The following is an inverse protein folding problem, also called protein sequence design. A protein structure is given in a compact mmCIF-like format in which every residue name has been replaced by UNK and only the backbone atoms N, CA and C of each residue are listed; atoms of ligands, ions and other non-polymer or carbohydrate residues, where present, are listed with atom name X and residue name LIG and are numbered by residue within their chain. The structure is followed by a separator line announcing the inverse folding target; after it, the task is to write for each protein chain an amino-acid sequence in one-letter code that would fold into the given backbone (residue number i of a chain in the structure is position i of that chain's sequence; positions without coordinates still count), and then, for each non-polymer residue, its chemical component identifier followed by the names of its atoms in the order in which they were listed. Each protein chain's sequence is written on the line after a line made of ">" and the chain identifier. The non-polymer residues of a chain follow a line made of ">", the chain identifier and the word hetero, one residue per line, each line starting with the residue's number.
data_IF_071394977051
#
_entry.id   IF_071394977051
#
_cell.length_a   1.000
_cell.length_b   1.000
_cell.length_c   1.000
_cell.angle_alpha   90.00
_cell.angle_beta   90.00
_cell.angle_gamma   90.00
#
_symmetry.space_group_name_H-M   'P 1'
#
loop_
_entity.id
_entity.type
_entity.pdbx_description
1 polymer ?
#
# COMPACT_ATOMS: atom_id res chain seq x y z
N UNK A 1 -2.62 7.82 -8.38
CA UNK A 1 -3.49 9.08 -7.90
C UNK A 1 -4.43 9.22 -6.86
N UNK A 2 -5.39 8.65 -6.56
CA UNK A 2 -6.05 8.92 -5.62
C UNK A 2 -5.59 8.76 -4.28
N UNK A 3 -4.54 7.56 -4.08
CA UNK A 3 -4.20 7.56 -2.59
C UNK A 3 -3.05 8.77 -1.90
N UNK A 4 -2.19 10.11 -3.48
CA UNK A 4 -1.40 11.01 -3.53
C UNK A 4 -2.60 11.89 -3.22
N UNK A 5 -3.96 12.00 -3.43
CA UNK A 5 -5.13 13.07 -3.15
C UNK A 5 -5.61 12.93 -1.65
N UNK A 6 -5.71 11.71 -1.14
CA UNK A 6 -6.05 11.16 0.45
C UNK A 6 -4.42 11.88 1.17
N UNK A 7 -3.90 12.05 0.59
CA UNK A 7 -2.30 11.74 1.40
C UNK A 7 -2.44 13.16 2.08
N UNK A 8 -2.41 13.72 0.70
CA UNK A 8 -2.39 15.50 0.34
C UNK A 8 -3.52 15.97 1.23
N UNK A 9 -4.39 15.48 1.94
CA UNK A 9 -5.20 16.09 2.48
C UNK A 9 -6.51 16.71 1.74
N UNK A 10 -6.49 16.35 -0.07
CA UNK A 10 -7.42 17.56 -0.89
C UNK A 10 -8.23 16.58 -1.42
N UNK A 11 -8.51 15.27 -1.40
CA UNK A 11 -9.69 14.19 -1.76
C UNK A 11 -10.65 14.75 -1.21
N UNK A 12 -11.32 15.10 -0.41
CA UNK A 12 -12.76 15.96 -0.12
C UNK A 12 -13.20 16.45 -1.00
N UNK A 13 -12.20 17.06 -2.26
CA UNK A 13 -13.10 18.35 -3.44
C UNK A 13 -13.48 16.81 -4.17
N UNK A 14 -12.96 15.41 -4.21
CA UNK A 14 -13.05 14.56 -5.21
C UNK A 14 -13.86 13.70 -4.93
N UNK A 15 -15.08 13.81 -3.97
CA UNK A 15 -15.55 12.53 -3.29
C UNK A 15 -15.99 11.49 -4.21
N UNK A 16 -16.60 12.23 -5.19
CA UNK A 16 -17.59 11.46 -5.96
C UNK A 16 -16.99 10.92 -7.24
N UNK A 17 -15.98 11.96 -7.80
CA UNK A 17 -14.99 11.28 -8.91
C UNK A 17 -14.34 10.18 -8.08
N UNK A 18 -13.56 9.98 -6.91
CA UNK A 18 -13.17 9.00 -6.64
C UNK A 18 -13.78 7.69 -6.20
N UNK A 19 -15.16 8.28 -5.79
CA UNK A 19 -15.97 6.98 -5.78
C UNK A 19 -16.69 5.99 -7.18
N UNK A 20 -16.97 7.07 -8.17
CA UNK A 20 -17.07 6.61 -9.62
C UNK A 20 -16.10 5.69 -10.26
N UNK A 21 -14.67 6.16 -10.03
CA UNK A 21 -12.82 5.30 -10.08
C UNK A 21 -13.12 4.32 -9.83
N UNK A 22 -13.75 4.47 -8.70
CA UNK A 22 -13.17 3.02 -7.20
C UNK A 22 -14.35 1.99 -8.14
N UNK A 23 -15.41 2.57 -8.20
CA UNK A 23 -16.86 1.46 -8.61
C UNK A 23 -16.53 0.89 -9.61
N UNK A 24 -15.37 1.98 -10.86
CA UNK A 24 -15.59 1.29 -12.51
C UNK A 24 -14.40 0.12 -11.99
N UNK A 25 -13.18 0.42 -11.01
CA UNK A 25 -12.36 -0.39 -10.75
C UNK A 25 -13.06 -1.72 -10.44
N UNK A 26 -13.53 -1.89 -9.24
CA UNK A 26 -13.95 -2.79 -8.63
C UNK A 26 -15.40 -3.44 -9.73
N UNK A 27 -16.04 -2.79 -10.43
CA UNK A 27 -16.33 -3.82 -11.72
C UNK A 27 -15.77 -4.85 -12.58
N UNK A 28 -14.72 -4.10 -13.15
CA UNK A 28 -13.49 -4.73 -13.84
C UNK A 28 -12.57 -5.73 -13.05
N UNK A 29 -12.55 -6.15 -11.49
CA UNK A 29 -11.64 -6.16 -10.58
C UNK A 29 -11.71 -7.86 -11.50
N UNK A 30 -12.78 -8.53 -11.75
CA UNK A 30 -12.80 -9.56 -12.01
C UNK A 30 -12.95 -10.08 -13.55
N UNK A 31 -12.41 -9.08 -14.58
CA UNK A 31 -12.33 -9.44 -15.63
C UNK A 31 -10.56 -9.59 -15.98
N UNK A 32 -9.49 -9.15 -14.67
CA UNK A 32 -8.52 -8.89 -14.90
C UNK A 32 -7.64 -10.35 -14.60
N UNK A 33 -7.40 -10.86 -15.46
CA UNK A 33 -6.39 -11.92 -14.72
C UNK A 33 -5.31 -11.53 -14.03
N UNK A 34 -5.31 -12.49 -12.69
CA UNK A 34 -4.36 -12.45 -11.79
C UNK A 34 -3.30 -12.72 -11.68
N UNK A 35 -2.40 -13.03 -12.66
CA UNK A 35 -1.19 -14.05 -12.73
C UNK A 35 -0.35 -12.57 -13.60
N UNK A 36 -0.68 -11.63 -13.91
CA UNK A 36 0.01 -10.80 -14.20
C UNK A 36 0.17 -9.19 -13.64
N UNK A 37 -0.43 -9.15 -12.04
CA UNK A 37 -0.73 -8.41 -11.54
C UNK A 37 0.49 -7.40 -10.74
N UNK A 38 0.71 -6.26 -10.53
CA UNK A 38 1.85 -5.90 -9.78
C UNK A 38 1.20 -5.42 -8.82
N UNK A 39 1.96 -6.00 -7.64
CA UNK A 39 1.81 -6.13 -6.02
C UNK A 39 1.35 -4.56 -5.21
N UNK A 40 2.04 -3.51 -6.02
CA UNK A 40 1.80 -2.52 -5.57
C UNK A 40 0.15 -1.62 -6.31
N UNK A 41 0.03 -1.56 -7.58
CA UNK A 41 -1.93 -1.97 -7.72
C UNK A 41 -2.61 -2.37 -7.31
N UNK A 42 -2.22 -3.93 -6.83
CA UNK A 42 -3.37 -4.75 -6.12
C UNK A 42 -3.57 -4.56 -4.65
N UNK A 43 -2.55 -4.17 -4.05
CA UNK A 43 -2.57 -3.98 -2.92
C UNK A 43 -3.29 -2.57 -2.53
N UNK A 44 -2.34 -1.20 -3.23
CA UNK A 44 -3.39 -0.49 -3.60
C UNK A 44 -4.82 -0.38 -3.54
N UNK A 45 -4.92 -0.82 -4.63
CA UNK A 45 -6.84 -1.32 -5.22
C UNK A 45 -7.76 -1.52 -3.79
N UNK A 46 -6.89 -2.85 -3.83
CA UNK A 46 -7.53 -3.66 -2.37
C UNK A 46 -7.81 -2.51 -1.17
N UNK A 47 -6.60 -1.66 -1.05
CA UNK A 47 -6.58 -0.45 0.40
C UNK A 47 -7.87 0.11 0.04
N UNK A 48 -7.69 0.95 -1.33
CA UNK A 48 -8.63 2.03 -1.25
C UNK A 48 -10.24 1.27 -1.71
N UNK A 49 -10.67 0.14 -2.22
CA UNK A 49 -11.75 0.10 -2.56
C UNK A 49 -12.52 -0.37 -0.81
N UNK A 50 -11.58 -1.13 0.13
CA UNK A 50 -11.93 -1.40 1.41
C UNK A 50 -12.41 -0.06 2.44
N UNK A 51 -11.51 0.62 1.83
CA UNK A 51 -12.23 2.14 2.32
C UNK A 51 -13.29 3.04 2.31
N UNK A 52 -13.76 2.19 0.83
CA UNK A 52 -14.88 2.92 0.02
C UNK A 52 -15.91 1.81 0.29
N UNK A 53 -15.73 0.79 1.44
CA UNK A 53 -16.72 0.05 1.29
C UNK A 53 -17.27 -1.29 0.39
N UNK A 54 -16.31 -1.26 -0.66
CA UNK A 54 -16.27 -2.53 -1.50
C UNK A 54 -15.70 -3.44 -0.89
N UNK A 55 -16.25 -4.96 -1.07
CA UNK A 55 -15.77 -5.93 -0.68
C UNK A 55 -15.20 -6.43 -1.59
N UNK A 56 -13.65 -6.97 -0.94
CA UNK A 56 -12.65 -7.80 -1.75
C UNK A 56 -12.17 -8.66 -0.84
N UNK A 57 -11.30 -9.75 -1.83
CA UNK A 57 -10.88 -10.89 -0.99
C UNK A 57 -9.70 -10.60 -0.97
N UNK A 58 -8.90 -11.27 0.53
CA UNK A 58 -8.00 -11.06 0.83
C UNK A 58 -7.02 -12.46 0.34
N UNK A 59 -7.79 -13.03 -0.44
CA UNK A 59 -7.54 -14.47 -1.79
C UNK A 59 -6.62 -13.94 -2.99
N UNK A 60 -6.71 -12.35 -3.34
CA UNK A 60 -6.16 -12.06 -4.57
C UNK A 60 -4.87 -11.47 -4.33
N UNK A 61 -4.03 -11.82 -3.05
CA UNK A 61 -2.39 -11.75 -2.82
C UNK A 61 -2.01 -13.10 -2.95
N UNK A 62 -2.81 -14.14 -2.86
CA UNK A 62 -2.11 -15.40 -2.96
C UNK A 62 -1.24 -15.42 -4.48
N UNK A 63 -1.64 -14.66 -5.17
CA UNK A 63 -0.75 -14.73 -6.80
C UNK A 63 0.86 -14.47 -6.05
N UNK A 64 1.26 -13.63 -5.03
CA UNK A 64 2.22 -12.97 -4.93
C UNK A 64 3.00 -14.61 -4.50
N UNK A 65 2.51 -15.49 -3.82
CA UNK A 65 3.49 -16.47 -2.81
C UNK A 65 3.64 -17.49 -3.82
N UNK A 66 4.55 -17.80 -2.98
CA UNK A 66 5.52 -19.16 -4.11
C UNK A 66 4.45 -20.16 -3.96
N UNK A 67 5.21 -21.69 -3.89
CA UNK A 67 4.28 -22.54 -4.08
C UNK A 67 4.27 -22.80 -2.78
N UNK A 68 5.27 -22.86 -2.11
CA UNK A 68 5.04 -23.23 -0.58
C UNK A 68 4.06 -22.55 0.08
N UNK A 69 3.34 -21.53 0.15
CA UNK A 69 2.35 -20.36 0.53
C UNK A 69 2.95 -19.43 1.31
N UNK A 70 4.46 -19.20 0.79
CA UNK A 70 4.90 -18.06 1.52
C UNK A 70 5.08 -16.92 0.26
N UNK A 71 5.04 -15.92 0.54
CA UNK A 71 5.54 -14.85 -0.17
C UNK A 71 6.34 -14.70 -0.23
N UNK A 72 6.66 -14.04 -1.73
CA UNK A 72 7.96 -13.94 -2.35
C UNK A 72 8.96 -12.82 -2.13
N UNK A 73 9.96 -13.44 -1.49
CA UNK A 73 11.11 -12.29 -0.96
C UNK A 73 11.23 -11.24 -2.08
N UNK A 74 11.59 -11.49 -3.64
CA UNK A 74 12.24 -10.95 -4.90
C UNK A 74 11.02 -9.56 -5.22
N UNK A 75 9.75 -9.30 -4.11
CA UNK A 75 8.43 -8.64 -3.90
C UNK A 75 9.10 -7.53 -4.62
N UNK A 76 8.94 -6.23 -5.37
CA UNK A 76 9.65 -4.79 -5.29
C UNK A 76 9.02 -3.86 -3.82
N UNK A 77 10.12 -3.43 -3.01
CA UNK A 77 9.96 -2.97 -1.53
C UNK A 77 8.65 -1.95 -1.65
N UNK A 78 8.29 -1.63 -2.65
CA UNK A 78 7.15 -0.21 -2.85
C UNK A 78 5.56 -1.13 -2.92
N UNK A 79 6.05 -2.37 -3.17
CA UNK A 79 4.44 -3.71 -3.29
C UNK A 79 4.69 -3.69 -2.09
N UNK A 80 5.34 -3.82 -1.66
CA UNK A 80 5.73 -4.54 -0.06
C UNK A 80 5.00 -3.54 1.26
N UNK A 81 5.68 -2.04 0.71
CA UNK A 81 4.85 -0.98 1.33
C UNK A 81 3.26 -0.75 1.15
N UNK A 82 3.08 -1.75 -0.28
CA UNK A 82 1.37 -1.21 -0.01
C UNK A 82 0.40 -2.09 0.28
N UNK A 83 1.11 -3.32 -0.01
CA UNK A 83 1.03 -4.15 1.44
C UNK A 83 0.82 -4.39 3.16
N UNK A 84 1.81 -3.87 3.31
CA UNK A 84 1.82 -3.98 4.52
C UNK A 84 0.63 -2.45 5.23
N UNK A 85 0.46 -1.51 4.22
CA UNK A 85 -0.65 -0.78 4.76
C UNK A 85 -1.88 -0.78 4.46
N UNK A 86 -2.06 -2.04 3.51
CA UNK A 86 -3.33 -2.84 3.33
C UNK A 86 -3.71 -3.42 4.22
N UNK A 87 -2.69 -4.69 4.26
CA UNK A 87 -2.59 -5.27 5.70
C UNK A 87 -3.63 -4.59 7.23
N UNK A 88 -3.44 -3.74 6.90
CA UNK A 88 -4.26 -3.51 8.16
C UNK A 88 -5.65 -2.85 8.10
N UNK A 89 -6.06 -3.07 7.14
CA UNK A 89 -7.76 -3.04 6.79
C UNK A 89 -8.27 -4.71 7.08
N UNK A 90 -7.53 -5.48 7.74
CA UNK A 90 -7.95 -6.86 8.03
C UNK A 90 -9.27 -6.47 9.03
N UNK A 91 -10.43 -7.63 9.05
CA UNK A 91 -11.05 -7.49 9.60
C UNK A 91 -10.42 -9.09 10.60
N UNK A 92 -11.21 -9.58 11.73
CA UNK A 92 -10.67 -10.26 12.95
C UNK A 92 -10.93 -11.86 12.42
N UNK A 93 -11.45 -12.13 11.27
CA UNK A 93 -11.16 -13.36 10.70
C UNK A 93 -10.04 -13.66 9.71
N UNK A 94 -9.52 -12.90 9.34
CA UNK A 94 -8.63 -12.76 8.15
C UNK A 94 -7.42 -12.74 8.33
N UNK A 95 -6.61 -14.28 8.94
CA UNK A 95 -5.69 -14.54 8.72
C UNK A 95 -4.65 -14.24 8.02
N UNK A 96 -5.06 -13.95 7.01
CA UNK A 96 -3.96 -13.98 5.42
C UNK A 96 -3.35 -12.86 5.60
N UNK A 97 -4.24 -11.65 5.82
CA UNK A 97 -3.62 -9.94 5.76
C UNK A 97 -2.42 -10.19 7.06
N UNK A 98 -3.07 -10.77 8.53
CA UNK A 98 -1.92 -10.82 9.54
C UNK A 98 -0.52 -11.36 9.38
N UNK A 99 -0.93 -12.12 8.46
CA UNK A 99 0.65 -13.23 7.55
C UNK A 99 1.50 -12.24 7.01
N UNK A 100 0.41 -11.70 5.74
CA UNK A 100 0.94 -10.68 5.54
C UNK A 100 1.36 -9.49 5.83
N UNK A 101 0.93 -8.92 6.94
CA UNK A 101 1.36 -7.91 7.64
C UNK A 101 2.72 -8.42 8.15
N UNK A 102 3.26 -9.08 8.76
CA UNK A 102 4.51 -9.82 9.67
C UNK A 102 5.61 -10.23 8.41
N UNK A 103 5.40 -10.16 7.00
CA UNK A 103 5.95 -10.97 6.16
C UNK A 103 6.28 -9.03 5.41
N UNK A 104 5.39 -8.30 5.41
CA UNK A 104 6.08 -6.81 4.82
C UNK A 104 6.64 -6.12 6.19
N UNK A 105 6.42 -6.12 7.07
CA UNK A 105 7.17 -5.45 8.40
C UNK A 105 8.57 -6.38 8.52
N UNK A 106 8.84 -7.46 8.09
CA UNK A 106 10.29 -8.11 8.35
C UNK A 106 11.13 -7.32 7.16
N UNK A 107 10.38 -7.18 5.72
CA UNK A 107 11.20 -7.18 4.75
C UNK A 107 11.42 -5.46 4.55
N UNK A 108 10.19 -4.51 4.88
CA UNK A 108 10.76 -3.41 5.04
C UNK A 108 11.59 -2.94 5.90
N UNK A 109 12.08 -3.85 7.32
CA UNK A 109 12.78 -3.44 8.32
C UNK A 109 13.93 -3.73 7.97
N UNK A 110 14.12 -4.67 7.23
CA UNK A 110 15.48 -5.26 6.26
C UNK A 110 15.78 -4.08 5.67
N UNK A 111 15.06 -3.59 4.38
CA UNK A 111 15.39 -2.89 3.66
C UNK A 111 16.21 -1.42 3.95
N UNK A 112 15.01 -0.93 5.37
CA UNK A 112 16.01 0.26 6.19
C UNK A 112 17.26 0.16 6.60
N UNK A 113 17.55 -1.54 7.07
CA UNK A 113 18.90 -1.50 7.82
C UNK A 113 20.04 -1.39 6.12
N UNK A 114 19.44 -2.06 4.92
CA UNK A 114 20.55 -2.19 3.59
C UNK A 114 20.47 -0.76 3.63
N UNK A 115 19.36 -0.08 3.47
CA UNK A 115 19.74 1.75 2.90
C UNK A 115 20.03 2.57 4.00
N UNK A 116 20.12 2.79 5.11
CA UNK A 116 20.50 3.08 6.06
C UNK A 116 21.66 3.88 5.89
N UNK A 117 22.93 3.63 5.29
CA UNK A 117 23.91 3.76 4.94
C UNK A 117 24.98 4.20 3.78
N UNK A 118 23.78 4.58 2.84
CA UNK A 118 23.97 4.53 1.44
C UNK A 118 23.62 5.38 0.47
N UNK A 119 24.41 5.96 -0.22
CA UNK A 119 24.23 7.67 -0.76
C UNK A 119 22.82 7.28 -1.81
N UNK A 120 21.41 7.62 -1.81
CA UNK A 120 20.46 7.09 -2.19
C UNK A 120 20.06 7.72 -3.39
N UNK A 121 19.48 7.64 -4.79
CA UNK A 121 18.44 8.59 -5.17
C UNK A 121 17.53 9.01 -4.83
N UNK A 122 16.93 10.27 -5.21
CA UNK A 122 15.65 11.35 -4.99
C UNK A 122 14.66 10.44 -4.24
N UNK A 123 13.92 9.26 -5.41
CA UNK A 123 13.21 8.19 -5.48
C UNK A 123 13.22 7.13 -4.34
N UNK A 124 14.53 6.79 -4.50
CA UNK A 124 14.97 6.21 -3.03
C UNK A 124 15.03 6.33 -2.12
N UNK A 125 15.20 7.68 -2.13
CA UNK A 125 15.22 8.76 -0.67
C UNK A 125 13.26 8.55 -0.27
N UNK A 126 12.84 9.23 -1.03
CA UNK A 126 11.38 9.27 -1.12
C UNK A 126 10.69 7.58 -0.44
N UNK A 127 10.99 6.66 -1.10
CA UNK A 127 10.59 5.48 -0.60
C UNK A 127 11.03 4.91 0.44
N UNK A 128 12.52 5.68 1.59
CA UNK A 128 12.88 5.40 2.50
C UNK A 128 12.22 6.01 3.43
N UNK A 129 11.78 7.10 3.11
CA UNK A 129 10.98 8.04 3.94
C UNK A 129 9.74 7.45 4.58
N UNK A 130 8.92 6.78 3.35
CA UNK A 130 7.41 6.49 3.02
C UNK A 130 7.63 5.29 4.23
N UNK A 131 9.16 4.19 4.07
CA UNK A 131 9.19 3.32 5.05
C UNK A 131 9.10 2.81 6.47
N UNK A 132 9.82 4.19 6.94
CA UNK A 132 10.43 4.66 8.08
C UNK A 132 9.15 4.94 8.32
N UNK A 133 8.36 6.19 7.93
CA UNK A 133 7.11 6.50 8.52
C UNK A 133 6.04 5.87 8.34
N UNK A 134 5.76 4.36 7.67
CA UNK A 134 4.15 3.44 7.74
C UNK A 134 4.76 2.59 9.03
N UNK A 135 6.07 2.25 8.96
CA UNK A 135 6.82 1.34 10.10
C UNK A 135 5.97 2.20 11.72
N UNK A 136 6.58 3.34 11.53
CA UNK A 136 5.97 3.96 13.07
C UNK A 136 4.88 4.63 13.27
N UNK A 137 4.14 4.80 12.27
CA UNK A 137 2.18 4.84 12.51
C UNK A 137 1.85 4.07 10.80
N UNK A 138 1.15 3.49 10.45
CA UNK A 138 0.14 3.04 9.68
C UNK A 138 -0.35 4.68 9.30
N UNK A 139 -0.41 5.30 7.84
CA UNK A 139 -1.35 5.85 7.35
C UNK A 139 -2.95 6.30 7.84
N UNK A 140 -3.67 5.08 7.79
CA UNK A 140 -5.12 4.99 8.08
C UNK A 140 -5.15 5.52 9.68
N UNK A 141 -4.29 5.07 10.68
CA UNK A 141 -4.15 5.50 12.14
C UNK A 141 -3.78 6.35 12.58
N UNK A 142 -2.75 7.47 11.61
CA UNK A 142 -2.59 8.60 11.56
C UNK A 142 -4.00 10.38 11.63
N UNK A 143 -3.99 10.77 12.18
CA UNK A 143 -4.54 11.68 11.71
C UNK A 143 -4.27 12.63 10.60
N UNK A 144 -5.55 12.86 9.54
CA UNK A 144 -5.63 13.42 8.17
C UNK A 144 -4.10 14.36 8.34
N UNK A 145 -4.87 15.55 8.62
CA UNK A 145 -4.04 17.01 8.89
C UNK A 145 -2.54 16.57 9.21
N UNK A 146 -1.92 16.03 10.00
CA UNK A 146 -1.17 15.85 11.07
C UNK A 146 -0.04 15.34 9.54
N UNK A 147 -0.30 13.85 9.03
CA UNK A 147 -0.29 13.24 7.60
C UNK A 147 0.00 14.15 6.55
N UNK A 148 -0.98 14.72 6.45
CA UNK A 148 -1.33 15.62 5.41
C UNK A 148 0.47 16.27 5.09
N UNK A 149 0.57 17.39 6.24
CA UNK A 149 1.95 18.38 6.62
C UNK A 149 2.71 18.01 6.31
N UNK A 150 3.33 16.32 6.51
CA UNK A 150 4.61 15.52 6.92
C UNK A 150 4.72 15.03 4.87
N UNK A 151 3.37 14.51 4.71
CA UNK A 151 3.15 13.77 2.96
C UNK A 151 4.19 15.20 2.17
N UNK A 152 3.45 16.24 2.56
CA UNK A 152 3.71 17.42 1.43
C UNK A 152 5.12 17.46 1.09
N UNK A 153 6.22 17.88 2.43
CA UNK A 153 7.27 17.78 2.05
C UNK A 153 8.11 16.51 1.75
N UNK A 154 7.54 15.18 1.94
CA UNK A 154 8.12 14.01 1.35
C UNK A 154 7.82 14.18 -0.38
N UNK A 155 6.85 14.46 -0.75
CA UNK A 155 6.09 14.38 -2.02
C UNK A 155 6.66 15.32 -3.13
N UNK A 156 7.39 16.06 -2.53
CA UNK A 156 8.55 17.18 -3.08
C UNK A 156 10.03 16.05 -3.65
N UNK A 157 10.15 15.09 -2.96
CA UNK A 157 11.15 14.27 -3.30
C UNK A 157 10.80 13.08 -4.26
N UNK A 158 9.48 13.03 -4.86
CA UNK A 158 9.11 11.62 -5.75
C UNK A 158 9.15 12.75 -7.38
N UNK A 159 10.61 12.05 -7.65
CA UNK A 159 10.52 11.81 -9.12
C UNK A 159 9.79 11.04 -9.95
#
# INVERSE_FOLDING_TARGET
>A
MIDSLQRLGISYHYKHEIHDILKRIYEQHHEIGRESQDLHATALGFFLLRQHSFDVSQDDFDVFKSENGIFRKTLPIKGVLSLYEASYFSMDSEFKLKEARSFANERLTEFIAENSTTILGTNETYILDMVKRALVNPYHWSTRRKEARWYIDVYQKKT
#
